data_IF_469095277836
#
_entry.id   IF_469095277836
#
_cell.length_a   1.000
_cell.length_b   1.000
_cell.length_c   1.000
_cell.angle_alpha   90.00
_cell.angle_beta   90.00
_cell.angle_gamma   90.00
#
_symmetry.space_group_name_H-M   'P 1'
#
loop_
_entity.id
_entity.type
_entity.pdbx_description
1 polymer ?
#
# COMPACT_ATOMS: atom_id res chain seq x y z
N UNK A 1 16.59 -32.56 -21.46
CA UNK A 1 15.41 -33.09 -20.27
C UNK A 1 15.46 -31.69 -19.47
N UNK A 2 14.62 -30.92 -19.50
CA UNK A 2 14.47 -29.64 -18.91
C UNK A 2 13.94 -29.90 -17.44
N UNK A 3 14.27 -29.89 -16.15
CA UNK A 3 14.11 -30.03 -14.81
C UNK A 3 13.07 -28.97 -14.64
N UNK A 4 11.82 -28.65 -14.94
CA UNK A 4 10.82 -28.07 -14.63
C UNK A 4 10.43 -28.13 -12.64
N UNK A 5 11.35 -27.13 -12.10
CA UNK A 5 11.27 -27.00 -10.83
C UNK A 5 9.98 -27.20 -10.54
N UNK A 6 9.14 -27.20 -9.04
CA UNK A 6 8.14 -26.66 -8.64
C UNK A 6 7.89 -24.91 -9.00
N UNK A 7 6.98 -24.90 -9.93
CA UNK A 7 6.24 -23.60 -9.63
C UNK A 7 6.20 -23.19 -8.68
N UNK A 8 6.81 -21.98 -8.02
CA UNK A 8 6.11 -21.68 -6.89
C UNK A 8 4.71 -20.63 -6.91
N UNK A 9 3.97 -21.19 -6.17
CA UNK A 9 2.98 -20.56 -6.69
C UNK A 9 2.53 -18.95 -6.90
N UNK A 10 2.00 -18.18 -7.87
CA UNK A 10 2.10 -16.64 -8.19
C UNK A 10 1.91 -15.89 -6.67
N UNK A 11 2.15 -15.56 -6.25
CA UNK A 11 2.24 -14.22 -5.25
C UNK A 11 1.30 -13.41 -5.51
N UNK A 12 0.07 -12.95 -4.59
CA UNK A 12 -0.63 -11.72 -5.51
C UNK A 12 -0.14 -11.00 -4.46
N UNK A 13 0.67 -9.83 -4.52
CA UNK A 13 0.80 -9.16 -3.05
C UNK A 13 -0.60 -8.32 -2.77
N UNK A 14 -0.74 -8.23 -1.33
CA UNK A 14 -2.42 -7.13 -1.26
C UNK A 14 -2.17 -5.76 -2.07
N UNK A 15 -1.68 -5.06 -2.01
CA UNK A 15 -1.15 -3.49 -2.73
C UNK A 15 -1.65 -3.68 -3.57
N UNK A 16 -0.75 -4.71 -4.88
CA UNK A 16 -0.67 -4.82 -6.22
C UNK A 16 -2.24 -5.32 -6.76
N UNK A 17 -2.89 -5.28 -6.17
CA UNK A 17 -4.04 -6.33 -6.67
C UNK A 17 -4.71 -5.04 -6.50
N UNK A 18 -4.77 -4.61 -5.12
CA UNK A 18 -5.52 -3.62 -4.97
C UNK A 18 -5.80 -1.79 -5.50
N UNK A 19 -4.48 -1.77 -6.49
CA UNK A 19 -4.85 -0.90 -7.55
C UNK A 19 -5.10 -0.86 -8.91
N UNK A 20 -5.59 -2.66 -9.12
CA UNK A 20 -5.69 -2.73 -10.23
C UNK A 20 -6.92 -2.51 -10.87
N UNK A 21 -6.92 -1.92 -12.06
CA UNK A 21 -8.22 -1.08 -12.43
C UNK A 21 -9.82 -1.98 -12.65
N UNK A 22 -9.66 -3.30 -12.21
CA UNK A 22 -10.97 -4.48 -12.24
C UNK A 22 -10.77 -4.27 -10.51
N UNK A 23 -10.10 -4.06 -9.43
CA UNK A 23 -10.27 -4.59 -8.04
C UNK A 23 -10.49 -3.36 -7.57
N UNK A 24 -9.81 -2.02 -7.56
CA UNK A 24 -9.64 -0.84 -7.34
C UNK A 24 -11.26 0.21 -6.93
N UNK A 25 -12.40 0.05 -7.82
CA UNK A 25 -13.22 0.74 -7.96
C UNK A 25 -14.31 0.10 -7.08
N UNK A 26 -14.00 -0.99 -6.88
CA UNK A 26 -15.29 -2.11 -6.05
C UNK A 26 -14.76 -2.25 -4.88
N UNK A 27 -13.11 -2.20 -4.65
CA UNK A 27 -12.21 -1.96 -3.14
C UNK A 27 -12.71 -0.88 -2.60
N UNK A 28 -12.87 0.58 -3.15
CA UNK A 28 -13.27 2.37 -2.90
C UNK A 28 -14.96 1.89 -2.17
N UNK A 29 -15.76 1.19 -3.13
CA UNK A 29 -17.12 0.93 -2.37
C UNK A 29 -17.33 0.06 -1.35
N UNK A 30 -16.33 -0.49 -1.24
CA UNK A 30 -16.57 -1.61 0.13
C UNK A 30 -16.96 -3.03 0.00
N UNK A 31 -16.72 -3.29 -1.27
CA UNK A 31 -16.98 -5.02 -1.70
C UNK A 31 -16.64 -5.98 -1.07
N UNK A 32 -17.10 -6.81 -0.99
CA UNK A 32 -16.38 -8.02 -0.29
C UNK A 32 -15.42 -8.78 -1.27
N UNK A 33 -14.22 -8.59 -2.15
CA UNK A 33 -13.93 -9.22 -2.84
C UNK A 33 -12.73 -10.16 -2.88
N UNK A 34 -13.21 -11.27 -3.62
CA UNK A 34 -12.20 -12.02 -3.49
C UNK A 34 -11.77 -12.76 -4.72
N UNK A 35 -10.16 -13.16 -5.20
CA UNK A 35 -9.93 -13.34 -6.45
C UNK A 35 -9.20 -15.33 -5.97
N UNK A 36 -9.76 -15.88 -7.24
CA UNK A 36 -9.73 -17.47 -7.26
C UNK A 36 -8.86 -18.14 -8.34
N UNK A 37 -8.29 -18.61 -8.18
CA UNK A 37 -7.85 -19.72 -9.46
C UNK A 37 -8.83 -20.10 -10.48
N UNK A 38 -8.44 -20.21 -11.87
CA UNK A 38 -9.27 -20.56 -12.76
C UNK A 38 -10.48 -21.41 -12.21
N UNK A 39 -10.48 -22.38 -12.04
CA UNK A 39 -11.09 -23.33 -11.15
C UNK A 39 -11.52 -23.69 -10.14
N UNK A 40 -11.27 -22.41 -9.12
CA UNK A 40 -11.81 -22.09 -8.03
C UNK A 40 -11.17 -23.00 -6.54
N UNK A 41 -10.26 -23.23 -7.17
CA UNK A 41 -9.24 -24.41 -6.23
C UNK A 41 -8.60 -24.12 -5.17
N UNK A 42 -8.16 -22.28 -5.46
CA UNK A 42 -7.25 -21.37 -4.39
C UNK A 42 -7.94 -20.26 -3.98
N UNK A 43 -8.22 -19.57 -2.79
CA UNK A 43 -8.02 -17.95 -3.35
C UNK A 43 -6.83 -17.75 -3.41
N UNK A 44 -6.38 -16.84 -4.24
CA UNK A 44 -5.02 -16.07 -4.61
C UNK A 44 -4.79 -14.53 -3.96
N UNK A 45 -6.08 -13.91 -3.48
CA UNK A 45 -6.21 -12.69 -2.92
C UNK A 45 -7.24 -12.54 -2.36
N UNK A 46 -7.65 -11.93 -1.06
CA UNK A 46 -9.29 -11.38 -0.82
C UNK A 46 -8.62 -10.13 0.17
N UNK A 47 -9.78 -9.33 0.34
CA UNK A 47 -10.00 -7.88 1.23
C UNK A 47 -10.78 -8.14 2.61
N UNK A 48 -10.71 -7.73 3.71
CA UNK A 48 -11.03 -8.44 4.86
C UNK A 48 -12.62 -8.63 4.79
N UNK A 49 -13.11 -7.81 3.62
CA UNK A 49 -14.75 -8.01 3.63
C UNK A 49 -15.30 -8.94 3.10
N UNK A 50 -14.09 -9.34 2.00
CA UNK A 50 -14.26 -11.33 1.29
C UNK A 50 -13.76 -12.73 2.54
N UNK A 51 -12.90 -11.90 3.17
CA UNK A 51 -12.51 -13.20 4.17
C UNK A 51 -13.90 -13.37 5.27
N UNK A 52 -14.72 -12.29 6.19
CA UNK A 52 -15.93 -12.35 6.70
C UNK A 52 -16.55 -12.59 6.04
N UNK A 53 -17.03 -12.44 4.37
CA UNK A 53 -18.19 -12.70 4.04
C UNK A 53 -18.15 -15.06 3.96
N UNK A 54 -16.91 -15.47 4.48
CA UNK A 54 -17.02 -16.72 4.59
C UNK A 54 -16.58 -16.90 5.91
N UNK A 55 -16.77 -15.97 6.97
CA UNK A 55 -16.31 -16.34 8.28
C UNK A 55 -15.18 -15.90 8.73
N UNK A 56 -14.35 -16.03 7.91
CA UNK A 56 -12.83 -15.72 8.41
C UNK A 56 -12.83 -14.42 9.19
N UNK A 57 -11.80 -13.96 10.10
CA UNK A 57 -11.12 -13.11 10.73
C UNK A 57 -10.05 -12.39 10.23
N UNK A 58 -9.46 -13.37 9.63
CA UNK A 58 -8.06 -13.00 9.17
C UNK A 58 -7.86 -13.39 7.41
N UNK A 59 -7.58 -11.92 6.93
CA UNK A 59 -7.11 -12.85 5.77
C UNK A 59 -6.21 -13.85 5.13
N UNK A 60 -5.43 -13.83 6.39
CA UNK A 60 -4.76 -14.76 5.90
C UNK A 60 -4.97 -16.53 5.80
N UNK A 61 -5.35 -16.77 7.37
CA UNK A 61 -6.86 -17.76 7.41
C UNK A 61 -7.16 -18.51 5.94
N UNK A 62 -7.50 -17.14 5.47
CA UNK A 62 -9.11 -17.19 4.60
C UNK A 62 -8.33 -17.82 3.01
N UNK A 63 -6.77 -17.15 2.97
CA UNK A 63 -5.97 -17.35 1.72
C UNK A 63 -5.56 -18.96 2.06
N UNK A 64 -5.06 -19.53 2.99
CA UNK A 64 -4.43 -20.22 3.42
C UNK A 64 -5.76 -21.81 3.38
N UNK A 65 -6.98 -21.86 4.10
CA UNK A 65 -7.66 -22.69 3.90
C UNK A 65 -8.77 -22.59 3.38
N UNK A 66 -8.99 -21.36 2.17
CA UNK A 66 -10.17 -21.15 2.09
C UNK A 66 -11.19 -21.38 2.32
N UNK A 67 -12.75 -21.08 1.37
CA UNK A 67 -14.16 -20.97 1.51
C UNK A 67 -14.45 -22.45 1.57
N UNK A 68 -14.90 -22.98 2.47
CA UNK A 68 -15.73 -24.27 2.83
C UNK A 68 -15.98 -24.73 1.55
N UNK A 69 -15.85 -25.73 1.01
CA UNK A 69 -16.63 -26.13 -0.23
C UNK A 69 -18.01 -26.94 -0.14
N UNK A 70 -18.50 -27.31 1.54
CA UNK A 70 -19.76 -27.57 1.18
C UNK A 70 -20.67 -26.53 1.51
N UNK A 71 -20.44 -25.27 1.58
CA UNK A 71 -21.39 -23.92 1.52
C UNK A 71 -21.71 -24.00 0.57
N UNK A 72 -23.61 -23.95 0.60
CA UNK A 72 -23.94 -23.48 -0.32
C UNK A 72 -23.88 -21.94 -1.24
N UNK A 73 -23.60 -21.21 -0.72
CA UNK A 73 -22.65 -19.84 -1.04
C UNK A 73 -21.87 -20.02 -2.00
N UNK A 74 -20.79 -20.86 -1.58
CA UNK A 74 -19.62 -21.23 -2.51
C UNK A 74 -19.95 -21.72 -3.66
N UNK A 75 -20.85 -22.72 -3.45
CA UNK A 75 -21.35 -23.76 -4.69
C UNK A 75 -21.93 -22.79 -5.45
N UNK A 76 -23.04 -22.00 -5.19
CA UNK A 76 -23.51 -21.09 -5.76
C UNK A 76 -22.63 -19.78 -6.90
N UNK A 77 -21.83 -19.74 -6.46
CA UNK A 77 -20.63 -18.85 -6.82
C UNK A 77 -19.79 -19.51 -7.85
N UNK A 78 -19.55 -21.37 -7.24
CA UNK A 78 -18.29 -22.25 -7.99
C UNK A 78 -19.19 -22.44 -9.61
N UNK A 79 -20.61 -22.43 -9.19
CA UNK A 79 -21.42 -22.67 -10.54
C UNK A 79 -22.25 -21.51 -11.34
N UNK A 80 -21.48 -20.33 -11.16
CA UNK A 80 -21.35 -19.41 -11.68
C UNK A 80 -20.03 -19.39 -12.45
N UNK A 81 -19.21 -19.06 -11.97
CA UNK A 81 -17.95 -19.05 -12.33
C UNK A 81 -17.60 -20.42 -13.37
N UNK A 82 -17.93 -21.27 -13.26
CA UNK A 82 -17.57 -22.49 -14.31
C UNK A 82 -18.39 -22.24 -15.66
N UNK A 83 -19.33 -21.30 -15.73
CA UNK A 83 -20.03 -20.34 -17.27
C UNK A 83 -18.92 -19.52 -17.76
N UNK A 84 -17.87 -19.20 -17.01
CA UNK A 84 -17.38 -18.16 -17.59
C UNK A 84 -16.38 -18.82 -18.81
N UNK A 85 -16.20 -18.61 -19.79
CA UNK A 85 -15.09 -19.04 -20.78
C UNK A 85 -13.84 -18.39 -20.93
N UNK A 86 -14.14 -16.83 -21.14
CA UNK A 86 -12.66 -16.23 -21.79
C UNK A 86 -12.70 -14.71 -20.74
N UNK A 87 -11.40 -14.58 -21.06
CA UNK A 87 -11.10 -13.36 -19.90
C UNK A 87 -12.10 -12.11 -20.70
N UNK A 88 -13.09 -11.61 -19.42
CA UNK A 88 -14.14 -10.43 -19.67
C UNK A 88 -15.18 -10.74 -19.71
N UNK A 89 -15.50 -12.27 -19.79
CA UNK A 89 -17.04 -12.94 -19.17
C UNK A 89 -17.12 -12.71 -17.75
N UNK A 90 -18.70 -12.45 -17.53
CA UNK A 90 -19.19 -11.93 -16.30
C UNK A 90 -20.56 -12.24 -15.59
N UNK A 91 -20.76 -13.07 -14.66
CA UNK A 91 -21.95 -13.60 -14.50
C UNK A 91 -22.85 -12.93 -13.19
N UNK A 92 -23.62 -12.59 -13.09
CA UNK A 92 -24.25 -12.22 -12.06
C UNK A 92 -25.43 -13.47 -11.42
N UNK A 93 -25.03 -13.55 -10.09
CA UNK A 93 -25.42 -14.16 -9.09
C UNK A 93 -26.43 -13.84 -7.92
N UNK A 94 -27.38 -14.19 -7.27
CA UNK A 94 -28.33 -13.79 -6.82
C UNK A 94 -27.82 -14.29 -4.80
N UNK A 95 -27.15 -14.00 -3.99
CA UNK A 95 -26.68 -14.60 -3.11
C UNK A 95 -27.90 -13.89 -2.24
N UNK A 96 -27.78 -15.04 -0.78
CA UNK A 96 -28.87 -14.33 -0.13
C UNK A 96 -27.67 -14.57 1.49
N UNK A 97 -27.36 -12.85 1.99
CA UNK A 97 -26.36 -12.87 3.00
C UNK A 97 -27.38 -12.61 4.31
N UNK A 98 -26.82 -13.32 5.41
CA UNK A 98 -26.83 -12.78 6.97
C UNK A 98 -26.85 -11.58 7.23
N UNK A 99 -28.07 -10.87 7.51
CA UNK A 99 -27.54 -9.37 8.05
C UNK A 99 -28.32 -9.31 9.49
N UNK A 100 -27.97 -9.50 10.70
CA UNK A 100 -28.38 -9.71 11.76
C UNK A 100 -29.48 -10.92 11.78
N UNK A 101 -30.63 -10.58 12.21
CA UNK A 101 -31.58 -11.53 11.83
C UNK A 101 -32.30 -11.64 10.80
N UNK A 102 -31.86 -10.82 9.50
CA UNK A 102 -32.63 -10.97 8.23
C UNK A 102 -31.95 -11.74 7.34
N UNK A 103 -32.34 -12.34 6.43
CA UNK A 103 -31.64 -12.73 4.79
C UNK A 103 -32.03 -11.62 3.96
N UNK A 104 -30.68 -10.77 3.40
CA UNK A 104 -31.17 -9.85 2.49
C UNK A 104 -30.26 -10.46 1.15
N UNK A 105 -31.03 -10.24 0.30
CA UNK A 105 -30.91 -10.76 -0.91
C UNK A 105 -29.73 -9.97 -1.48
N UNK A 106 -28.75 -10.29 -2.55
CA UNK A 106 -27.61 -9.17 -2.68
C UNK A 106 -27.28 -10.05 -4.21
N UNK A 107 -26.46 -8.78 -4.80
CA UNK A 107 -26.97 -9.40 -6.49
C UNK A 107 -25.29 -9.09 -6.20
N UNK A 108 -24.47 -10.54 -6.49
CA UNK A 108 -22.88 -10.78 -6.61
C UNK A 108 -22.85 -10.88 -8.00
N UNK A 109 -21.26 -10.83 -8.29
CA UNK A 109 -20.80 -10.44 -9.80
C UNK A 109 -19.32 -11.64 -9.82
N UNK A 110 -19.39 -12.74 -10.21
CA UNK A 110 -18.37 -13.64 -10.77
C UNK A 110 -17.53 -13.59 -12.04
N UNK A 111 -16.53 -12.72 -12.43
CA UNK A 111 -16.41 -12.01 -13.54
C UNK A 111 -14.56 -13.15 -14.00
N UNK A 112 -14.10 -13.48 -15.34
CA UNK A 112 -12.87 -14.25 -15.53
C UNK A 112 -12.17 -12.32 -15.82
N UNK A 113 -10.98 -12.50 -15.24
CA UNK A 113 -10.33 -11.33 -15.14
C UNK A 113 -9.01 -11.64 -15.51
N UNK A 114 -8.01 -10.57 -15.70
CA UNK A 114 -6.21 -10.70 -15.47
C UNK A 114 -6.27 -10.01 -14.78
N UNK A 115 -5.62 -10.04 -13.84
CA UNK A 115 -5.07 -9.05 -12.76
C UNK A 115 -3.54 -9.67 -13.50
N UNK A 116 -2.46 -10.30 -13.81
CA UNK A 116 -1.82 -10.37 -13.86
C UNK A 116 -1.82 -10.52 -16.05
N UNK A 117 -0.84 -9.93 -16.60
CA UNK A 117 -1.01 -10.39 -18.16
C UNK A 117 -0.62 -11.94 -18.54
N UNK A 118 -1.65 -12.22 -19.21
CA UNK A 118 -1.66 -14.00 -19.22
C UNK A 118 -2.19 -14.69 -18.36
N UNK A 119 -2.36 -14.33 -17.13
CA UNK A 119 -3.16 -14.70 -15.80
C UNK A 119 -4.30 -14.66 -15.71
N UNK A 120 -5.23 -15.80 -16.04
CA UNK A 120 -6.62 -15.32 -15.84
C UNK A 120 -6.76 -15.74 -14.66
N UNK A 121 -7.98 -15.20 -13.52
CA UNK A 121 -8.31 -15.66 -12.52
C UNK A 121 -9.96 -15.32 -12.43
N UNK A 122 -10.63 -15.87 -11.37
CA UNK A 122 -12.28 -15.81 -11.72
C UNK A 122 -12.35 -14.43 -10.01
N UNK A 123 -12.48 -13.39 -10.23
CA UNK A 123 -12.80 -12.61 -9.37
C UNK A 123 -14.32 -11.96 -9.02
N UNK A 124 -14.65 -12.46 -7.69
CA UNK A 124 -16.07 -12.41 -6.99
C UNK A 124 -16.12 -11.54 -6.31
N UNK A 125 -16.99 -10.28 -6.44
CA UNK A 125 -17.60 -9.06 -6.03
C UNK A 125 -19.38 -9.42 -5.66
N UNK A 126 -18.89 -8.76 -4.45
CA UNK A 126 -20.30 -9.07 -3.74
C UNK A 126 -20.04 -7.57 -3.07
N UNK A 127 -21.78 -7.20 -3.51
CA UNK A 127 -21.67 -5.47 -2.92
C UNK A 127 -22.16 -5.39 -1.19
N UNK A 128 -21.82 -4.65 -0.30
CA UNK A 128 -22.20 -3.91 0.75
C UNK A 128 -23.15 -4.33 1.24
N UNK A 129 -23.87 -4.62 2.51
CA UNK A 129 -25.05 -4.41 2.94
C UNK A 129 -24.85 -3.00 3.68
N UNK A 130 -25.17 -2.27 3.07
CA UNK A 130 -25.16 -0.94 3.51
C UNK A 130 -24.27 -0.25 2.97
N UNK A 131 -24.08 1.17 3.15
CA UNK A 131 -22.90 2.20 3.31
C UNK A 131 -22.21 2.37 3.98
N UNK A 132 -21.04 2.45 3.81
CA UNK A 132 -20.09 3.31 5.54
C UNK A 132 -20.85 4.56 5.28
N UNK A 133 -20.70 4.40 7.09
CA UNK A 133 -21.16 5.82 7.46
C UNK A 133 -20.55 7.21 6.83
N UNK A 134 -19.31 7.11 7.33
CA UNK A 134 -17.96 8.03 6.83
C UNK A 134 -16.85 7.44 6.34
N UNK A 135 -16.35 8.44 5.96
CA UNK A 135 -14.86 7.78 5.25
C UNK A 135 -13.71 7.48 6.53
N UNK A 136 -13.98 7.48 7.52
CA UNK A 136 -13.41 6.84 8.35
C UNK A 136 -13.05 4.88 8.15
N UNK A 137 -14.66 4.88 7.96
CA UNK A 137 -15.71 3.47 8.70
C UNK A 137 -14.56 3.04 7.28
N UNK A 138 -15.06 3.66 6.30
CA UNK A 138 -14.54 2.68 4.49
C UNK A 138 -12.72 2.98 4.87
N UNK A 139 -12.16 3.97 5.43
CA UNK A 139 -11.13 3.56 5.24
C UNK A 139 -10.49 2.49 6.44
N UNK A 140 -11.14 2.58 7.56
CA UNK A 140 -10.74 1.38 8.29
C UNK A 140 -11.30 -0.16 7.82
N UNK A 141 -12.45 -0.26 6.89
CA UNK A 141 -12.41 -1.43 5.96
C UNK A 141 -11.77 -1.95 5.53
N UNK A 142 -11.23 -0.90 4.61
CA UNK A 142 -9.60 -0.98 4.21
C UNK A 142 -8.44 -2.08 4.34
N UNK A 143 -8.17 -2.07 5.75
CA UNK A 143 -7.51 -2.37 6.54
C UNK A 143 -7.70 -3.65 7.39
N UNK A 144 -9.22 -3.98 7.72
CA UNK A 144 -9.29 -4.71 8.20
C UNK A 144 -9.01 -6.28 7.49
N UNK A 145 -8.38 -6.94 8.52
CA UNK A 145 -8.37 -8.61 8.26
C UNK A 145 -6.45 -8.38 8.39
N UNK A 146 -6.12 -7.55 8.47
CA UNK A 146 -4.58 -7.68 8.64
C UNK A 146 -4.93 -7.97 10.42
N UNK A 147 -3.78 -8.85 10.60
CA UNK A 147 -3.64 -8.87 12.18
C UNK A 147 -2.09 -9.35 12.32
N UNK A 148 -1.32 -9.01 11.26
CA UNK A 148 0.26 -8.88 11.36
C UNK A 148 1.16 -8.37 12.07
N UNK A 149 1.43 -8.73 13.22
CA UNK A 149 1.94 -7.29 14.43
C UNK A 149 3.23 -6.49 13.56
N UNK A 150 3.71 -7.11 12.92
CA UNK A 150 4.97 -6.58 12.42
C UNK A 150 4.53 -5.62 11.11
N UNK A 151 3.56 -5.40 10.30
CA UNK A 151 2.94 -4.66 9.24
C UNK A 151 1.79 -3.67 9.65
N UNK A 152 2.68 -2.53 9.67
CA UNK A 152 1.67 -1.44 9.81
C UNK A 152 1.06 -0.87 8.81
N UNK A 153 0.00 -0.02 9.07
CA UNK A 153 -0.82 0.16 7.65
C UNK A 153 -1.49 1.86 7.78
N UNK A 154 -1.81 2.92 7.19
CA UNK A 154 -2.79 3.57 7.28
C UNK A 154 -2.93 4.17 6.07
N UNK A 155 -3.81 4.05 6.09
CA UNK A 155 -4.82 5.68 4.53
C UNK A 155 -4.77 7.37 4.72
N UNK A 156 -4.75 7.71 3.89
CA UNK A 156 -4.40 8.44 3.75
C UNK A 156 -5.09 9.39 2.88
N UNK A 157 -5.66 10.53 2.78
CA UNK A 157 -6.33 11.57 2.04
C UNK A 157 -5.32 12.27 0.96
N UNK A 158 -6.78 12.45 0.12
CA UNK A 158 -5.38 13.50 -0.81
C UNK A 158 -4.33 14.30 -0.83
N UNK A 159 -4.31 15.40 0.37
CA UNK A 159 -3.47 15.96 1.05
C UNK A 159 -2.30 15.04 2.14
N UNK A 160 -2.38 13.93 2.30
CA UNK A 160 -1.87 13.39 2.76
C UNK A 160 -1.60 13.06 4.74
N UNK A 161 -3.11 13.45 4.77
CA UNK A 161 -4.02 13.12 6.19
C UNK A 161 -3.97 11.95 6.25
N UNK A 162 -3.42 11.50 7.54
CA UNK A 162 -4.58 9.94 8.45
C UNK A 162 -5.74 10.16 8.51
N UNK A 163 -6.47 9.52 7.82
CA UNK A 163 -7.94 9.06 7.70
C UNK A 163 -8.08 8.40 8.80
N UNK A 164 -7.49 6.95 8.74
CA UNK A 164 -7.25 5.86 9.83
C UNK A 164 -6.05 5.12 9.77
N UNK A 165 -5.74 3.96 10.43
CA UNK A 165 -4.16 3.69 10.82
C UNK A 165 -4.30 2.39 11.35
N UNK A 166 -3.73 1.46 11.53
CA UNK A 166 -3.31 0.57 12.82
C UNK A 166 -2.95 1.23 14.07
N UNK A 167 -2.87 0.06 15.18
CA UNK A 167 -2.79 0.56 16.55
C UNK A 167 -1.84 1.26 16.61
N UNK A 168 -0.05 0.36 15.73
CA UNK A 168 1.06 0.52 16.10
C UNK A 168 1.65 1.70 15.25
N UNK A 169 0.71 2.00 14.07
CA UNK A 169 1.55 3.21 12.92
C UNK A 169 2.19 4.08 13.32
N UNK A 170 1.00 4.72 14.38
CA UNK A 170 1.66 6.50 15.16
C UNK A 170 3.42 6.27 15.71
N UNK A 171 3.58 5.11 16.30
CA UNK A 171 5.07 4.59 16.81
C UNK A 171 5.98 4.93 15.72
N UNK A 172 5.41 4.46 14.33
CA UNK A 172 6.48 4.96 12.98
C UNK A 172 7.52 5.99 12.78
N UNK A 173 6.99 7.46 13.21
CA UNK A 173 7.34 8.31 13.37
C UNK A 173 6.91 8.99 11.94
N UNK A 174 6.19 8.68 11.33
CA UNK A 174 6.16 8.99 9.59
C UNK A 174 5.84 10.44 9.46
N UNK A 175 6.88 11.09 9.07
CA UNK A 175 6.28 13.21 9.23
C UNK A 175 5.28 13.21 7.91
N UNK A 176 4.42 14.35 8.30
CA UNK A 176 3.52 14.86 7.55
C UNK A 176 4.13 15.30 6.52
N UNK A 177 5.53 15.70 6.36
CA UNK A 177 5.75 15.85 4.50
C UNK A 177 6.08 14.58 4.44
N UNK A 178 6.30 13.90 4.73
CA UNK A 178 6.74 12.12 4.19
C UNK A 178 5.00 11.54 3.39
N UNK A 179 4.68 11.96 4.13
CA UNK A 179 3.03 11.28 4.14
C UNK A 179 2.46 12.13 2.45
N UNK A 180 2.52 13.36 2.76
CA UNK A 180 2.48 14.37 1.80
C UNK A 180 3.64 13.87 0.03
N UNK A 181 4.38 13.54 0.14
CA UNK A 181 5.41 13.11 -0.52
C UNK A 181 5.26 11.78 -1.39
N UNK A 182 4.68 10.36 -0.43
CA UNK A 182 4.35 9.67 -0.92
C UNK A 182 2.74 9.35 -1.21
N UNK A 183 1.95 10.92 -1.07
CA UNK A 183 0.29 10.76 -1.76
C UNK A 183 0.77 11.29 -3.43
N UNK A 184 1.81 11.94 -3.26
CA UNK A 184 1.85 12.86 -4.70
C UNK A 184 2.60 11.91 -5.49
N UNK A 185 3.82 11.14 -4.92
CA UNK A 185 4.40 10.03 -6.07
C UNK A 185 3.68 9.31 -6.54
N UNK A 186 2.72 8.53 -5.43
CA UNK A 186 1.66 8.05 -5.96
C UNK A 186 0.80 8.55 -7.09
N UNK A 187 -0.07 9.08 -7.04
CA UNK A 187 -0.69 9.98 -7.95
C UNK A 187 0.06 10.81 -9.40
N UNK A 188 1.03 10.67 -9.78
CA UNK A 188 1.95 11.13 -10.55
C UNK A 188 2.10 9.19 -11.12
N UNK A 189 2.00 7.93 -10.57
CA UNK A 189 2.74 7.07 -11.48
C UNK A 189 1.21 6.57 -12.04
N UNK A 190 1.48 5.31 -13.21
CA UNK A 190 0.59 5.22 -14.26
C UNK A 190 -0.30 4.18 -13.59
N UNK A 191 0.77 3.52 -12.83
CA UNK A 191 0.15 2.11 -12.11
C UNK A 191 -0.51 2.35 -10.63
N UNK A 192 -0.48 3.35 -10.11
CA UNK A 192 -0.60 4.00 -9.14
C UNK A 192 -0.14 3.29 -7.65
N UNK A 193 0.95 3.10 -7.83
CA UNK A 193 1.79 2.39 -6.91
C UNK A 193 3.18 3.09 -6.04
N UNK A 194 3.74 2.87 -5.03
CA UNK A 194 4.72 3.08 -5.31
C UNK A 194 5.60 2.75 -3.97
N UNK A 195 6.59 1.70 -4.63
CA UNK A 195 7.06 0.40 -3.74
C UNK A 195 8.29 0.97 -3.05
N UNK A 196 9.10 1.93 -1.78
CA UNK A 196 10.29 2.21 -1.88
C UNK A 196 10.75 2.05 -0.11
N UNK A 197 11.68 2.14 0.42
CA UNK A 197 11.75 2.36 1.67
C UNK A 197 11.49 3.66 1.80
N UNK A 198 10.93 3.62 3.49
CA UNK A 198 10.84 5.20 3.38
C UNK A 198 11.01 5.70 4.81
N UNK A 199 11.37 7.14 5.06
CA UNK A 199 11.86 7.31 6.67
C UNK A 199 10.59 7.56 7.96
N UNK A 200 11.59 6.99 8.64
CA UNK A 200 10.87 6.57 10.22
C UNK A 200 11.53 6.89 11.03
N UNK A 201 10.94 6.87 12.14
CA UNK A 201 11.46 7.80 13.57
C UNK A 201 12.37 6.18 13.73
N UNK A 202 12.35 5.41 13.15
CA UNK A 202 13.46 4.46 13.12
C UNK A 202 14.41 3.78 12.14
N UNK A 203 14.09 4.78 11.19
CA UNK A 203 15.07 4.31 10.09
C UNK A 203 14.68 4.11 8.73
N UNK A 204 14.89 3.34 8.11
CA UNK A 204 14.15 3.23 7.02
C UNK A 204 13.34 2.09 6.67
N UNK A 205 11.86 1.90 6.50
CA UNK A 205 11.30 0.91 6.48
C UNK A 205 10.61 0.37 4.94
N UNK A 206 10.92 -1.19 4.80
CA UNK A 206 10.08 -1.29 3.34
C UNK A 206 8.75 -0.83 3.14
N UNK A 207 8.19 -0.51 2.11
CA UNK A 207 6.62 0.36 2.28
C UNK A 207 6.31 0.15 0.41
N UNK A 208 4.97 -0.06 0.45
CA UNK A 208 3.91 0.02 -0.26
C UNK A 208 3.15 0.99 -0.21
N UNK A 209 2.94 1.99 -1.27
CA UNK A 209 1.41 3.19 -1.19
C UNK A 209 1.15 2.76 -2.43
N UNK A 210 -0.67 2.88 -2.39
CA UNK A 210 -1.57 2.60 -3.36
C UNK A 210 -2.38 3.51 -3.39
N UNK A 211 -2.75 4.22 -4.85
CA UNK A 211 -3.80 5.07 -4.79
C UNK A 211 -4.95 4.30 -5.21
N UNK A 212 -6.07 4.06 -3.65
CA UNK A 212 -7.52 3.22 -4.09
C UNK A 212 -8.33 4.12 -4.66
N UNK A 213 -8.89 4.96 -3.95
CA UNK A 213 -9.83 5.79 -4.65
C UNK A 213 -9.23 7.44 -5.14
N UNK A 214 -10.15 8.08 -6.36
CA UNK A 214 -10.05 9.00 -6.70
C UNK A 214 -11.13 10.30 -6.24
N UNK A 215 -12.22 9.70 -5.69
CA UNK A 215 -13.11 10.57 -4.94
C UNK A 215 -13.65 9.60 -4.19
N UNK A 216 -13.72 10.08 -2.64
CA UNK A 216 -12.50 10.87 -2.24
C UNK A 216 -11.16 9.97 -2.39
N UNK A 217 -10.27 10.91 -2.67
CA UNK A 217 -9.03 10.62 -3.16
C UNK A 217 -8.45 9.79 -1.84
N UNK A 218 -7.76 8.26 -1.85
CA UNK A 218 -7.34 7.94 -0.69
C UNK A 218 -6.53 6.73 -1.10
N UNK A 219 -5.47 6.71 -0.70
CA UNK A 219 -3.84 5.87 -0.61
C UNK A 219 -3.85 5.40 0.34
N UNK A 220 -3.91 4.07 0.50
CA UNK A 220 -3.54 2.76 1.14
C UNK A 220 -2.03 2.44 1.44
N UNK A 221 -1.02 2.65 2.94
CA UNK A 221 0.30 2.62 2.92
C UNK A 221 0.37 1.45 3.61
N UNK A 222 1.15 0.28 3.24
CA UNK A 222 1.74 -0.72 4.03
C UNK A 222 3.59 -0.39 4.26
N UNK A 223 3.43 -0.44 5.81
CA UNK A 223 4.92 -0.26 6.11
C UNK A 223 5.38 -1.66 6.82
N UNK A 224 6.26 -2.53 6.81
CA UNK A 224 6.66 -3.48 7.30
C UNK A 224 8.03 -3.61 8.01
N UNK A 225 7.68 -3.50 9.29
CA UNK A 225 8.45 -3.94 10.34
C UNK A 225 9.78 -5.16 10.36
N UNK A 226 10.47 -5.14 9.03
CA UNK A 226 11.00 -6.23 9.02
C UNK A 226 12.45 -5.71 10.37
N UNK A 227 12.25 -7.09 11.09
CA UNK A 227 13.15 -6.93 11.83
C UNK A 227 14.56 -8.20 11.06
N UNK A 228 15.32 -6.93 10.43
CA UNK A 228 16.26 -7.48 9.42
C UNK A 228 17.06 -7.74 10.89
N UNK A 229 17.03 -9.29 11.33
CA UNK A 229 18.12 -9.36 12.51
C UNK A 229 19.19 -8.75 12.06
N UNK A 230 19.85 -8.83 13.28
CA UNK A 230 21.41 -8.35 13.20
C UNK A 230 22.18 -8.17 11.81
N UNK A 231 21.46 -8.62 11.02
CA UNK A 231 22.11 -8.37 9.21
C UNK A 231 21.43 -6.74 8.73
N UNK A 232 21.82 -5.61 9.72
CA UNK A 232 21.76 -4.26 8.50
C UNK A 232 22.98 -4.65 7.57
N UNK A 233 22.26 -4.92 5.90
CA UNK A 233 23.00 -5.57 4.88
C UNK A 233 23.81 -3.83 4.52
N UNK A 234 23.31 -2.51 4.94
CA UNK A 234 24.59 -1.49 5.41
C UNK A 234 25.50 -1.41 6.46
N UNK A 235 25.69 -2.27 7.44
CA UNK A 235 26.88 -2.90 8.24
C UNK A 235 27.98 -3.44 7.45
N UNK A 236 27.42 -4.80 6.72
CA UNK A 236 28.20 -5.01 5.49
C UNK A 236 28.85 -5.05 4.22
N UNK A 237 28.41 -3.88 3.57
CA UNK A 237 28.97 -3.28 2.70
C UNK A 237 28.82 -1.49 3.18
N UNK A 238 28.97 -1.46 4.42
CA UNK A 238 29.79 0.03 4.68
C UNK A 238 31.41 -0.34 3.81
N UNK A 239 31.50 0.45 2.87
CA UNK A 239 33.40 0.68 2.92
C UNK A 239 33.78 1.23 3.62
N UNK A 240 35.02 0.47 4.05
CA UNK A 240 35.59 1.48 4.78
C UNK A 240 36.26 2.73 4.33
N UNK A 241 35.34 3.63 5.78
CA UNK A 241 35.53 4.62 5.67
C UNK A 241 37.26 5.20 5.45
N UNK A 242 37.34 5.42 4.19
CA UNK A 242 38.72 6.09 3.21
C UNK A 242 39.04 6.68 4.71
N UNK A 243 39.90 6.75 5.69
CA UNK A 243 40.35 7.94 6.53
C UNK A 243 40.89 9.27 5.36
N UNK A 244 39.98 9.72 5.61
CA UNK A 244 40.16 11.17 4.95
C UNK A 244 40.86 12.08 5.75
N UNK A 245 42.21 12.10 5.77
CA UNK A 245 43.42 12.32 6.65
C UNK A 245 42.15 14.13 6.63
N UNK A 246 42.14 14.48 7.01
CA UNK A 246 41.38 15.55 7.31
C UNK A 246 43.03 16.70 7.90
N UNK A 247 42.98 17.33 6.62
CA UNK A 247 44.47 17.94 6.80
C UNK A 247 43.64 19.61 7.58
N UNK A 248 44.02 19.64 8.64
CA UNK A 248 43.09 21.02 9.58
C UNK A 248 43.43 22.08 8.06
N UNK A 249 41.81 22.67 8.09
CA UNK A 249 41.70 23.85 7.12
C UNK A 249 42.17 25.26 7.65
N UNK A 250 43.14 25.52 8.61
CA UNK A 250 43.82 26.50 9.78
C UNK A 250 44.30 27.81 8.52
N UNK A 251 44.41 27.13 7.08
CA UNK A 251 45.10 28.54 6.19
C UNK A 251 43.94 29.02 5.87
N UNK A 252 42.46 28.52 5.76
CA UNK A 252 41.87 29.14 4.98
C UNK A 252 40.52 30.21 5.25
N UNK A 253 40.74 29.86 7.21
CA UNK A 253 39.90 30.87 7.93
C UNK A 253 40.57 32.24 8.33
N UNK A 254 41.56 31.96 8.36
CA UNK A 254 42.76 33.71 8.39
C UNK A 254 42.90 34.34 6.83
N UNK A 255 41.98 33.96 5.97
CA UNK A 255 42.56 34.50 4.74
C UNK A 255 41.15 35.29 4.29
N UNK A 256 40.21 34.64 4.66
CA UNK A 256 38.78 34.95 4.57
C UNK A 256 38.06 36.47 5.97
N UNK A 257 39.41 36.18 6.53
CA UNK A 257 38.90 36.91 8.08
C UNK A 257 39.91 38.49 7.25
N UNK A 258 41.23 38.29 6.63
CA UNK A 258 41.54 39.08 6.05
C UNK A 258 40.60 39.64 5.08
N UNK A 259 40.72 39.23 3.70
CA UNK A 259 39.72 40.07 2.76
C UNK A 259 38.21 40.82 3.24
N UNK A 260 37.70 40.27 4.80
CA UNK A 260 36.77 41.26 5.28
C UNK A 260 37.00 42.09 6.06
N UNK A 261 38.12 42.70 6.65
CA UNK A 261 39.04 43.54 7.29
C UNK A 261 38.89 44.50 6.24
N UNK A 262 40.11 44.46 5.34
CA UNK A 262 39.95 44.95 3.47
C UNK A 262 38.80 45.84 3.12
N UNK A 263 37.89 44.67 3.02
CA UNK A 263 36.44 45.64 2.35
C UNK A 263 35.79 46.67 3.40
N UNK A 264 35.98 46.09 4.39
CA UNK A 264 35.09 47.39 5.59
C UNK A 264 35.98 48.32 5.63
N UNK A 265 37.16 48.34 6.20
CA UNK A 265 38.00 49.68 5.59
C UNK A 265 38.12 50.65 4.55
N UNK A 266 37.32 49.82 2.95
CA UNK A 266 37.18 50.55 1.75
C UNK A 266 35.66 51.38 2.24
N UNK A 267 35.19 50.86 2.53
CA UNK A 267 33.76 51.44 2.78
C UNK A 267 33.65 52.11 3.67
N UNK A 268 34.35 52.84 5.15
CA UNK A 268 34.76 53.55 5.71
C UNK A 268 35.28 54.77 4.98
N UNK A 269 36.10 55.09 4.27
CA UNK A 269 36.89 55.50 3.60
C UNK A 269 36.19 56.61 2.29
N UNK A 270 35.20 55.60 1.47
CA UNK A 270 34.23 56.01 0.54
C UNK A 270 33.02 56.75 1.28
N UNK A 271 32.31 56.86 2.62
CA UNK A 271 31.44 57.14 2.99
C UNK A 271 31.68 59.01 4.17
N UNK A 272 33.22 59.05 4.02
CA UNK A 272 33.58 59.91 4.87
C UNK A 272 33.74 61.45 3.55
N UNK A 273 34.30 61.10 2.17
CA UNK A 273 34.00 62.17 1.28
C UNK A 273 33.18 62.07 0.92
N UNK A 274 31.89 61.73 0.87
CA UNK A 274 30.31 62.15 0.59
C UNK A 274 29.61 63.41 1.29
N UNK A 275 30.44 63.27 3.42
CA UNK A 275 29.62 64.04 3.87
C UNK A 275 30.57 65.40 4.34
N UNK A 276 31.76 66.48 3.30
CA UNK A 276 32.51 67.18 3.31
C UNK A 276 32.44 67.68 2.14
N UNK A 277 31.52 67.72 1.12
CA UNK A 277 31.40 68.79 -0.12
C UNK A 277 29.82 69.21 0.16
#
# INVERSE_FOLDING_TARGET
METTGPLMPAQYPFIDVAVNDKIRPRLSRGEALMVFSPKLERVLWTNGAGARFFGSASIYDFLEEGPNRSDVTFRQIEAAARQLAKTGDSRSLMLRITSGFQKVPVTAVAELVEIRRGEPVVLVAIPPIGKPSSLVDLAQELMAGFDDPDTHMAVFDGDGHVVASSSQFAALGITPHTARTLVKLTSSESDRLVKRPIPTGRGYLPAAIGKISDAPALHLLFAVETILGQMDPSADFAEPAAQVEVRPVEVAQAAIVEAAVVQAAVVEETVVEQFTA
#
